data_IF_049893057050
#
_entry.id   IF_049893057050
#
_cell.length_a   1.000
_cell.length_b   1.000
_cell.length_c   1.000
_cell.angle_alpha   90.00
_cell.angle_beta   90.00
_cell.angle_gamma   90.00
#
_symmetry.space_group_name_H-M   'P 1'
#
loop_
_entity.id
_entity.type
_entity.pdbx_description
1 polymer ?
#
# COMPACT_ATOMS: atom_id res chain seq x y z
N UNK A 1 -10.31 -21.34 33.68
CA UNK A 1 -11.43 -22.75 33.37
C UNK A 1 -10.98 -23.01 32.24
N UNK A 2 -9.89 -24.21 31.88
CA UNK A 2 -9.31 -24.68 30.73
C UNK A 2 -10.55 -25.45 30.78
N UNK A 3 -11.84 -25.68 29.51
CA UNK A 3 -13.14 -25.84 29.16
C UNK A 3 -13.13 -26.94 28.32
N UNK A 4 -12.31 -27.46 27.76
CA UNK A 4 -11.86 -28.01 26.02
C UNK A 4 -11.54 -28.86 26.32
N UNK A 5 -11.41 -30.63 26.14
CA UNK A 5 -9.90 -31.40 25.86
C UNK A 5 -9.29 -30.76 25.35
N UNK A 6 -8.16 -31.32 25.12
CA UNK A 6 -7.23 -31.45 23.55
C UNK A 6 -6.59 -30.49 22.62
N UNK A 7 -7.30 -29.18 23.00
CA UNK A 7 -7.25 -27.89 22.44
C UNK A 7 -6.27 -27.00 23.11
N UNK A 8 -5.59 -27.10 24.28
CA UNK A 8 -4.45 -26.30 24.73
C UNK A 8 -3.38 -26.88 24.83
N UNK A 9 -2.33 -26.66 24.62
CA UNK A 9 -0.99 -27.57 24.83
C UNK A 9 -0.33 -26.40 25.78
N UNK A 10 0.56 -26.95 27.17
CA UNK A 10 1.66 -26.00 27.65
C UNK A 10 3.12 -26.56 27.51
N UNK A 11 3.58 -26.05 26.79
CA UNK A 11 5.05 -26.61 26.56
C UNK A 11 6.25 -25.74 27.34
N UNK A 12 7.39 -26.39 27.29
CA UNK A 12 8.68 -25.27 27.70
C UNK A 12 10.09 -26.37 27.51
N UNK A 13 10.76 -25.35 27.12
CA UNK A 13 12.12 -25.69 26.54
C UNK A 13 13.31 -25.60 27.27
N UNK A 14 12.74 -25.00 28.38
CA UNK A 14 13.83 -24.70 29.77
C UNK A 14 14.88 -23.55 29.28
N UNK A 15 14.79 -22.87 28.54
CA UNK A 15 15.81 -21.91 28.55
C UNK A 15 14.65 -20.24 28.21
N UNK A 16 13.57 -20.61 27.39
CA UNK A 16 12.81 -19.50 26.70
C UNK A 16 10.95 -19.15 27.73
N UNK A 17 11.28 -20.28 28.57
CA UNK A 17 10.22 -19.91 29.32
C UNK A 17 9.01 -21.31 29.15
N UNK A 18 7.49 -21.21 29.90
CA UNK A 18 6.75 -21.64 29.39
C UNK A 18 5.53 -20.62 27.85
N UNK A 19 5.46 -21.82 27.29
CA UNK A 19 4.62 -21.29 25.77
C UNK A 19 3.98 -21.86 25.87
N UNK A 20 2.49 -21.36 25.10
CA UNK A 20 0.99 -21.55 25.13
C UNK A 20 0.44 -21.93 23.81
N UNK A 21 0.38 -23.25 23.33
CA UNK A 21 -0.27 -23.58 22.03
C UNK A 21 -1.93 -23.70 22.03
N UNK A 22 -2.41 -22.95 20.82
CA UNK A 22 -3.90 -23.21 20.84
C UNK A 22 -3.85 -24.12 19.53
N UNK A 23 -4.59 -25.49 19.99
CA UNK A 23 -4.74 -26.27 18.85
C UNK A 23 -6.37 -26.28 18.77
N UNK A 24 -7.30 -26.02 18.25
CA UNK A 24 -8.17 -26.13 18.48
C UNK A 24 -9.48 -27.07 17.31
N UNK A 25 -8.40 -26.84 16.02
CA UNK A 25 -9.34 -27.03 14.90
C UNK A 25 -10.27 -26.61 14.75
N UNK A 26 -11.84 -26.41 14.99
CA UNK A 26 -12.61 -25.53 14.64
C UNK A 26 -13.57 -24.99 16.08
N UNK A 27 -12.87 -24.85 17.04
CA UNK A 27 -12.96 -24.49 18.23
C UNK A 27 -12.35 -23.43 18.35
N UNK A 28 -13.22 -22.74 19.63
CA UNK A 28 -12.80 -21.53 20.39
C UNK A 28 -12.15 -21.54 21.82
N UNK A 29 -11.46 -20.72 21.68
CA UNK A 29 -10.22 -20.55 22.83
C UNK A 29 -10.12 -19.50 24.11
N UNK A 30 -10.48 -19.06 25.20
CA UNK A 30 -10.05 -17.77 25.62
C UNK A 30 -9.43 -17.77 27.07
N UNK A 31 -8.33 -17.24 26.93
CA UNK A 31 -7.19 -17.39 28.20
C UNK A 31 -7.95 -16.63 29.26
N UNK A 32 -7.83 -16.94 30.47
CA UNK A 32 -8.28 -16.43 31.33
C UNK A 32 -7.12 -15.11 31.61
N UNK A 33 -7.48 -13.76 32.35
CA UNK A 33 -6.48 -12.97 32.31
C UNK A 33 -5.79 -13.01 33.46
N UNK A 34 -4.66 -12.22 33.70
CA UNK A 34 -3.43 -12.10 34.12
C UNK A 34 -2.46 -13.47 34.34
N UNK A 35 -2.15 -13.89 33.02
CA UNK A 35 -1.32 -15.31 33.07
C UNK A 35 -0.09 -14.55 33.11
N UNK A 36 0.74 -15.33 33.71
CA UNK A 36 2.31 -15.18 34.32
C UNK A 36 3.45 -16.07 33.20
N UNK A 37 3.06 -16.74 31.86
CA UNK A 37 3.83 -17.28 31.30
C UNK A 37 4.70 -16.54 30.69
N UNK A 38 6.13 -16.63 30.76
CA UNK A 38 7.35 -16.01 30.02
C UNK A 38 7.35 -16.32 28.37
N UNK A 39 6.85 -17.31 27.72
CA UNK A 39 7.24 -17.96 26.85
C UNK A 39 6.24 -17.01 25.55
N UNK A 40 5.74 -17.62 24.42
CA UNK A 40 5.10 -16.99 23.31
C UNK A 40 3.75 -17.97 23.76
N UNK A 41 2.45 -16.95 22.49
CA UNK A 41 1.19 -17.60 22.33
C UNK A 41 1.23 -18.09 20.99
N UNK A 42 0.83 -19.07 20.92
CA UNK A 42 0.90 -19.97 19.39
C UNK A 42 -0.11 -20.59 18.99
N UNK A 43 -0.86 -20.49 17.83
CA UNK A 43 -2.08 -20.66 17.24
C UNK A 43 -1.85 -21.65 16.30
N UNK A 44 -2.10 -22.48 16.64
CA UNK A 44 -2.00 -23.87 15.33
C UNK A 44 -3.26 -23.93 14.77
N UNK A 45 -4.57 -23.91 15.43
CA UNK A 45 -5.59 -24.22 14.90
C UNK A 45 -6.75 -23.72 15.81
N UNK A 46 -7.60 -23.65 14.65
CA UNK A 46 -8.91 -22.75 15.52
C UNK A 46 -8.98 -21.67 16.25
N UNK A 47 -10.00 -20.92 17.07
CA UNK A 47 -9.57 -19.48 17.64
C UNK A 47 -8.95 -19.29 18.82
N UNK A 48 -8.12 -18.47 18.55
CA UNK A 48 -8.01 -17.60 20.07
C UNK A 48 -8.58 -16.54 20.45
N UNK A 49 -9.37 -16.26 21.41
CA UNK A 49 -10.06 -14.65 21.59
C UNK A 49 -9.43 -14.24 22.59
N UNK A 50 -9.32 -12.84 22.23
CA UNK A 50 -8.23 -11.95 22.98
C UNK A 50 -9.26 -10.95 23.23
N UNK A 51 -9.37 -10.50 24.43
CA UNK A 51 -10.05 -9.04 24.89
C UNK A 51 -8.54 -8.60 25.92
N UNK A 52 -7.78 -8.83 25.98
CA UNK A 52 -7.19 -7.98 27.39
C UNK A 52 -5.26 -8.90 27.11
N UNK A 53 -4.50 -7.80 27.17
CA UNK A 53 -3.21 -8.30 26.65
C UNK A 53 -2.31 -9.24 28.03
N UNK A 54 -3.03 -9.37 29.08
CA UNK A 54 -2.57 -10.01 30.17
C UNK A 54 -3.28 -11.18 30.47
N UNK A 55 -3.77 -12.02 28.88
CA UNK A 55 -4.28 -13.14 28.50
C UNK A 55 -2.94 -13.76 28.06
N UNK A 56 -2.28 -12.84 26.70
CA UNK A 56 -1.28 -13.82 26.15
C UNK A 56 0.43 -13.92 27.23
N UNK A 57 -0.01 -13.57 28.47
CA UNK A 57 1.15 -14.13 28.87
C UNK A 57 1.80 -12.46 29.76
N UNK A 58 3.03 -12.54 30.59
CA UNK A 58 3.77 -11.68 31.26
C UNK A 58 3.70 -10.72 30.30
N UNK A 59 3.52 -9.38 30.88
CA UNK A 59 2.63 -7.67 29.70
C UNK A 59 4.76 -6.72 29.93
N UNK A 60 5.13 -7.78 30.69
CA UNK A 60 6.74 -6.83 30.85
C UNK A 60 7.27 -7.75 29.65
N UNK A 61 7.45 -8.87 29.01
CA UNK A 61 8.51 -9.16 27.71
C UNK A 61 7.50 -9.10 26.75
N UNK A 62 6.40 -8.93 26.83
CA UNK A 62 5.74 -8.82 25.52
C UNK A 62 6.07 -9.93 24.58
N UNK A 63 6.10 -11.10 25.15
CA UNK A 63 6.37 -12.26 24.01
C UNK A 63 5.39 -12.24 22.48
N UNK A 64 5.85 -12.49 21.35
CA UNK A 64 4.86 -12.63 20.06
C UNK A 64 3.68 -13.53 20.26
N UNK A 65 2.98 -13.58 19.44
CA UNK A 65 1.79 -14.59 19.22
C UNK A 65 1.79 -14.78 17.25
N UNK A 66 1.86 -15.95 17.65
CA UNK A 66 2.86 -16.73 16.52
C UNK A 66 1.61 -17.99 15.96
N UNK A 67 1.24 -17.09 14.28
CA UNK A 67 0.69 -18.79 13.87
C UNK A 67 1.33 -19.64 13.26
N UNK A 68 1.06 -21.08 13.33
CA UNK A 68 2.44 -22.24 13.15
C UNK A 68 2.23 -23.34 12.25
N UNK A 69 0.96 -23.35 11.79
CA UNK A 69 0.23 -24.55 10.72
C UNK A 69 -0.25 -24.04 9.82
N UNK A 70 0.54 -24.60 8.34
CA UNK A 70 0.30 -24.31 7.23
C UNK A 70 -0.51 -25.10 6.67
N UNK A 71 -1.47 -26.25 7.43
CA UNK A 71 -2.55 -26.81 6.79
C UNK A 71 -3.78 -26.48 7.82
N UNK A 72 -3.84 -25.82 8.95
CA UNK A 72 -4.97 -25.66 9.63
C UNK A 72 -5.46 -24.07 9.31
N UNK A 73 -6.59 -23.34 9.83
CA UNK A 73 -7.08 -22.48 9.67
C UNK A 73 -6.60 -21.57 11.14
N UNK A 74 -5.96 -20.57 11.36
CA UNK A 74 -5.56 -20.36 12.78
C UNK A 74 -6.04 -18.50 12.91
N UNK A 75 -7.14 -18.39 13.70
CA UNK A 75 -7.83 -17.25 14.13
C UNK A 75 -7.09 -16.49 15.62
N UNK A 76 -6.99 -15.42 15.11
CA UNK A 76 -6.95 -14.38 16.53
C UNK A 76 -8.12 -13.63 16.32
N UNK A 77 -9.08 -13.58 17.31
CA UNK A 77 -10.27 -13.09 17.29
C UNK A 77 -10.26 -11.95 18.66
N UNK A 78 -10.05 -10.53 17.89
CA UNK A 78 -9.90 -9.65 19.26
C UNK A 78 -11.07 -8.73 19.31
N UNK A 79 -11.64 -8.91 20.57
CA UNK A 79 -12.83 -8.83 20.90
C UNK A 79 -13.41 -7.71 22.43
N UNK A 80 -12.15 -6.65 22.24
CA UNK A 80 -12.07 -5.62 23.29
C UNK A 80 -10.88 -5.11 22.83
N UNK A 81 -10.94 -3.26 22.85
CA UNK A 81 -9.70 -2.52 22.67
C UNK A 81 -8.33 -3.06 23.50
N UNK A 82 -7.61 -3.81 22.86
CA UNK A 82 -6.58 -4.13 23.92
C UNK A 82 -5.24 -3.42 23.26
N UNK A 83 -4.81 -2.77 23.81
CA UNK A 83 -2.76 -2.30 23.63
C UNK A 83 -2.14 -3.08 24.16
N UNK A 84 -1.23 -3.42 23.56
CA UNK A 84 -0.43 -4.29 23.75
C UNK A 84 1.00 -3.83 23.73
N UNK A 85 1.40 -2.61 24.22
CA UNK A 85 2.47 -1.75 24.60
C UNK A 85 2.42 -2.00 25.64
N UNK A 86 4.11 -2.62 25.92
CA UNK A 86 4.32 -2.37 27.54
C UNK A 86 5.24 -1.01 27.76
N UNK A 87 4.74 -0.67 29.17
CA UNK A 87 5.96 0.63 29.86
C UNK A 87 7.22 0.34 29.55
N UNK A 88 8.01 -0.93 29.73
CA UNK A 88 9.46 -1.00 29.03
C UNK A 88 9.70 -1.47 28.04
N UNK A 89 8.92 -1.52 26.94
CA UNK A 89 9.18 -1.78 25.63
C UNK A 89 8.09 -0.79 24.60
N UNK A 90 8.91 0.55 23.69
CA UNK A 90 8.03 1.33 22.93
C UNK A 90 6.96 0.38 22.20
N UNK A 91 7.29 -0.48 21.65
CA UNK A 91 6.57 -1.56 20.83
C UNK A 91 5.18 -2.40 21.61
N UNK A 92 4.27 -2.72 20.44
CA UNK A 92 3.42 -3.75 21.41
C UNK A 92 3.93 -5.12 21.29
N UNK A 93 3.00 -6.24 21.48
CA UNK A 93 3.59 -7.60 21.21
C UNK A 93 3.64 -7.80 19.38
N UNK A 94 4.65 -8.54 18.65
CA UNK A 94 4.69 -8.92 17.61
C UNK A 94 3.92 -9.87 17.43
N UNK A 95 3.37 -10.18 15.44
CA UNK A 95 2.87 -11.04 15.50
C UNK A 95 3.44 -11.75 14.30
N UNK A 96 3.73 -13.05 14.51
CA UNK A 96 4.71 -13.80 13.94
C UNK A 96 4.27 -14.64 13.20
N UNK A 97 4.88 -14.55 11.52
CA UNK A 97 4.28 -15.42 10.47
C UNK A 97 5.32 -16.56 10.24
N UNK A 98 4.51 -17.95 10.31
CA UNK A 98 5.10 -18.96 10.01
C UNK A 98 3.99 -20.01 9.17
N UNK A 99 2.98 -19.46 8.73
CA UNK A 99 1.65 -19.66 8.42
C UNK A 99 0.80 -18.74 8.03
N UNK A 100 -0.17 -19.24 7.12
CA UNK A 100 -1.66 -18.54 7.29
C UNK A 100 -1.86 -17.99 8.04
N UNK A 101 -2.34 -16.80 8.61
CA UNK A 101 -3.25 -16.14 9.76
C UNK A 101 -4.08 -15.51 9.62
N UNK A 102 -4.92 -15.43 10.24
CA UNK A 102 -6.36 -14.17 10.23
C UNK A 102 -6.34 -13.55 11.92
N UNK A 103 -6.85 -12.20 11.78
CA UNK A 103 -6.46 -11.56 12.96
C UNK A 103 -8.06 -10.67 12.50
N UNK A 104 -9.29 -11.20 13.17
CA UNK A 104 -10.53 -10.82 13.01
C UNK A 104 -10.43 -10.26 14.32
N UNK A 105 -10.80 -8.82 14.17
CA UNK A 105 -11.34 -7.47 15.39
C UNK A 105 -12.86 -6.95 14.75
N UNK A 106 -13.10 -7.42 16.35
CA UNK A 106 -14.52 -6.82 16.16
C UNK A 106 -15.14 -5.61 16.40
N UNK A 107 -16.29 -5.31 15.71
CA UNK A 107 -16.50 -4.00 14.61
C UNK A 107 -16.34 -2.80 16.41
N UNK A 108 -15.93 -2.00 16.13
CA UNK A 108 -16.01 -0.87 16.91
C UNK A 108 -14.98 -1.02 18.07
N UNK A 109 -13.53 -1.93 17.64
CA UNK A 109 -12.92 -2.48 18.23
C UNK A 109 -11.21 -1.42 17.63
N UNK A 110 -10.70 -0.76 18.32
CA UNK A 110 -9.53 -0.86 17.91
C UNK A 110 -8.46 -1.19 18.73
N UNK A 111 -7.60 -1.86 18.23
CA UNK A 111 -6.51 -2.54 18.89
C UNK A 111 -4.81 -1.90 18.67
N UNK A 112 -3.89 -1.85 19.27
CA UNK A 112 -2.54 -1.79 18.74
C UNK A 112 -1.68 -3.05 19.27
N UNK A 113 -0.84 -2.93 18.27
CA UNK A 113 -0.06 -4.29 18.39
C UNK A 113 1.35 -3.81 17.77
N UNK A 114 2.26 -4.59 18.18
CA UNK A 114 3.81 -4.21 17.11
C UNK A 114 3.86 -4.61 16.17
N UNK A 115 4.99 -5.18 15.84
CA UNK A 115 5.71 -5.33 14.19
C UNK A 115 4.67 -6.61 13.87
N UNK A 116 4.38 -6.49 12.47
CA UNK A 116 4.49 -8.15 11.75
C UNK A 116 5.29 -8.50 11.28
N UNK A 117 5.46 -9.91 12.00
CA UNK A 117 7.50 -10.38 11.88
C UNK A 117 7.23 -11.37 11.32
N UNK A 118 8.52 -11.23 10.47
CA UNK A 118 8.72 -12.79 9.60
C UNK A 118 9.06 -14.12 10.28
N UNK A 119 9.61 -15.23 9.95
CA UNK A 119 10.02 -16.52 11.10
C UNK A 119 10.93 -16.00 11.92
N UNK A 120 10.71 -16.14 13.03
CA UNK A 120 12.35 -15.95 13.73
C UNK A 120 13.15 -17.08 14.04
N UNK A 121 12.58 -18.05 13.41
CA UNK A 121 13.57 -19.66 13.79
C UNK A 121 14.77 -19.70 12.21
N UNK A 122 14.46 -18.60 11.60
CA UNK A 122 15.64 -18.44 10.06
C UNK A 122 15.30 -19.67 9.31
N UNK A 123 13.89 -19.95 9.06
CA UNK A 123 13.54 -21.03 8.12
C UNK A 123 12.81 -20.66 7.13
N UNK A 124 12.74 -19.39 7.20
CA UNK A 124 11.59 -18.96 6.37
C UNK A 124 10.06 -19.23 5.89
N UNK A 125 9.61 -19.93 7.09
CA UNK A 125 7.93 -20.67 6.85
C UNK A 125 7.17 -19.53 6.67
N UNK A 126 7.73 -18.55 6.60
CA UNK A 126 6.50 -16.98 6.14
C UNK A 126 6.58 -17.01 4.81
N UNK A 127 7.15 -17.02 4.12
CA UNK A 127 7.20 -17.72 2.47
C UNK A 127 6.35 -17.91 1.84
N UNK A 128 5.08 -17.50 1.08
CA UNK A 128 4.06 -17.16 0.74
C UNK A 128 3.02 -17.73 1.60
N UNK A 129 2.89 -17.07 2.75
CA UNK A 129 1.74 -17.31 3.79
C UNK A 129 0.88 -15.78 3.21
N UNK A 130 0.05 -16.01 4.04
CA UNK A 130 -0.60 -14.75 4.40
C UNK A 130 -1.07 -14.66 5.47
N UNK A 131 -1.08 -12.62 5.65
CA UNK A 131 -2.05 -12.88 7.42
C UNK A 131 -3.07 -11.78 6.67
N UNK A 132 -4.30 -12.29 6.45
CA UNK A 132 -5.82 -11.96 6.74
C UNK A 132 -6.45 -11.03 7.86
N UNK A 133 -6.16 -9.52 7.51
CA UNK A 133 -7.18 -8.77 8.64
C UNK A 133 -8.51 -8.87 8.38
N UNK A 134 -9.68 -9.47 9.36
CA UNK A 134 -10.91 -9.63 9.10
C UNK A 134 -11.48 -8.55 10.28
N UNK A 135 -13.39 -8.45 9.93
CA UNK A 135 -13.81 -8.31 11.45
C UNK A 135 -13.70 -6.44 11.25
N UNK A 136 -14.62 -5.68 11.37
CA UNK A 136 -15.01 -4.43 11.54
C UNK A 136 -14.61 -3.32 12.12
N UNK A 137 -13.55 -3.57 12.85
CA UNK A 137 -12.22 -2.79 13.87
C UNK A 137 -11.19 -2.73 13.24
N UNK A 138 -10.53 -1.89 13.88
CA UNK A 138 -8.76 -1.24 13.80
C UNK A 138 -7.58 -2.32 14.16
N UNK A 139 -7.04 -2.74 13.65
CA UNK A 139 -5.81 -3.54 13.60
C UNK A 139 -4.94 -1.94 13.35
N UNK A 140 -4.07 -1.69 14.53
CA UNK A 140 -2.85 -0.19 14.49
C UNK A 140 -1.57 -1.46 14.41
N UNK A 141 -0.43 -1.31 14.09
CA UNK A 141 0.52 -2.16 13.88
C UNK A 141 1.34 -0.46 14.46
N UNK A 142 2.75 -0.65 15.68
CA UNK A 142 2.99 0.25 16.45
C UNK A 142 4.55 0.22 16.13
N UNK A 143 4.92 -1.01 15.25
CA UNK A 143 6.23 -0.93 14.94
C UNK A 143 6.35 -2.01 13.79
N UNK A 144 8.01 -1.43 13.09
CA UNK A 144 8.26 -1.63 11.74
C UNK A 144 8.32 -3.21 11.55
N UNK A 145 7.74 -3.94 10.45
CA UNK A 145 7.47 -5.46 10.50
C UNK A 145 9.00 -5.58 9.71
N UNK A 146 8.97 -7.12 9.45
CA UNK A 146 9.92 -7.64 8.67
C UNK A 146 9.21 -9.19 7.86
N UNK A 147 8.34 -9.38 8.12
CA UNK A 147 7.33 -10.04 6.94
C UNK A 147 7.37 -10.33 5.83
N UNK A 148 7.43 -11.46 5.04
CA UNK A 148 7.36 -11.97 3.66
C UNK A 148 6.16 -11.99 3.32
N UNK A 149 4.70 -12.50 3.83
CA UNK A 149 4.11 -12.62 3.75
C UNK A 149 2.95 -11.66 2.99
N UNK A 150 2.18 -12.33 2.23
CA UNK A 150 1.35 -11.75 1.39
C UNK A 150 0.27 -10.92 2.80
N UNK A 151 -0.39 -9.37 2.78
CA UNK A 151 -1.34 -8.91 3.66
C UNK A 151 -2.49 -8.50 3.25
N UNK A 152 -3.68 -9.53 3.36
CA UNK A 152 -4.92 -8.78 2.85
C UNK A 152 -5.53 -8.43 4.12
N UNK A 153 -6.49 -7.47 3.62
CA UNK A 153 -7.33 -6.72 4.43
C UNK A 153 -8.72 -6.47 3.75
N UNK A 154 -9.30 -7.69 4.00
CA UNK A 154 -10.83 -8.16 3.87
C UNK A 154 -12.03 -6.94 4.32
N UNK A 155 -12.00 -6.55 5.39
CA UNK A 155 -12.80 -5.88 6.15
C UNK A 155 -12.06 -5.05 7.30
N UNK A 156 -12.99 -4.04 7.77
CA UNK A 156 -12.42 -2.60 8.88
C UNK A 156 -11.03 -2.15 8.21
N UNK A 157 -10.67 -1.76 8.92
CA UNK A 157 -9.01 -1.03 8.93
C UNK A 157 -7.92 -1.88 9.53
N UNK A 158 -7.03 -1.67 8.58
CA UNK A 158 -5.23 -1.88 9.05
C UNK A 158 -4.42 -0.33 9.10
N UNK A 159 -4.00 -0.05 9.85
CA UNK A 159 -3.13 1.35 10.11
C UNK A 159 -1.85 0.74 10.46
N UNK A 160 -1.03 1.51 9.55
CA UNK A 160 0.28 1.54 9.83
C UNK A 160 0.68 3.07 10.70
N UNK A 161 0.94 2.74 11.59
CA UNK A 161 1.21 3.96 12.80
C UNK A 161 2.35 4.53 12.67
N UNK A 162 3.64 3.73 12.33
CA UNK A 162 4.75 3.68 12.05
C UNK A 162 5.53 3.48 10.72
N UNK A 163 6.80 4.39 10.41
CA UNK A 163 7.02 3.97 9.02
C UNK A 163 7.69 1.96 9.12
N UNK A 164 6.97 1.81 7.64
CA UNK A 164 7.74 0.39 7.17
C UNK A 164 7.23 -0.45 8.02
N UNK A 165 5.92 -0.94 8.06
CA UNK A 165 5.05 -1.74 8.90
C UNK A 165 5.36 -3.34 8.31
N UNK A 166 5.35 -3.09 6.84
CA UNK A 166 5.51 -4.30 7.01
C UNK A 166 6.35 -4.47 4.66
N UNK A 167 7.80 -4.00 5.04
CA UNK A 167 8.40 -3.58 3.62
C UNK A 167 8.73 -4.15 2.74
N UNK A 168 8.76 -5.49 3.50
CA UNK A 168 8.83 -6.90 2.65
C UNK A 168 7.98 -7.70 2.07
N UNK A 169 6.66 -7.48 2.69
CA UNK A 169 5.51 -8.19 2.17
C UNK A 169 4.98 -8.38 0.51
N UNK A 170 5.30 -9.82 -0.02
CA UNK A 170 5.12 -9.77 -1.26
C UNK A 170 4.23 -9.36 -1.55
N UNK A 171 2.80 -8.66 -1.09
CA UNK A 171 1.96 -8.01 -2.01
C UNK A 171 0.77 -7.55 -0.32
N UNK A 172 0.44 -6.45 -1.20
CA UNK A 172 -1.15 -5.79 -0.11
C UNK A 172 -2.43 -5.95 -0.97
N UNK A 173 -3.20 -6.61 -0.74
CA UNK A 173 -4.65 -6.45 -1.18
C UNK A 173 -5.33 -5.94 -0.09
N UNK A 174 -6.40 -5.27 -0.33
CA UNK A 174 -7.75 -4.16 -0.06
C UNK A 174 -9.19 -4.58 -0.54
N UNK A 175 -9.87 -5.53 0.23
CA UNK A 175 -11.02 -5.76 -0.43
C UNK A 175 -12.09 -4.49 -0.40
N UNK A 176 -13.15 -4.69 -0.71
CA UNK A 176 -14.46 -3.17 -0.68
C UNK A 176 -14.42 -3.34 0.29
N UNK A 177 -15.00 -2.06 0.65
CA UNK A 177 -15.19 -1.53 2.29
C UNK A 177 -14.37 -1.36 3.12
N UNK A 178 -13.15 -2.49 2.54
CA UNK A 178 -11.98 -2.48 3.61
C UNK A 178 -11.03 -0.95 3.68
N UNK A 179 -10.42 -0.75 4.53
CA UNK A 179 -9.13 0.16 4.52
C UNK A 179 -7.97 0.00 5.06
N UNK A 180 -6.66 0.18 4.16
CA UNK A 180 -5.44 0.51 5.05
C UNK A 180 -5.64 2.21 4.75
N UNK A 181 -4.53 2.35 5.99
CA UNK A 181 -4.23 3.85 6.31
C UNK A 181 -3.22 3.65 6.59
N UNK A 182 -2.34 4.74 6.03
CA UNK A 182 -0.63 5.51 6.20
C UNK A 182 -0.81 6.41 7.41
N UNK A 183 -0.49 5.91 8.38
CA UNK A 183 -0.01 6.87 9.76
C UNK A 183 1.38 7.54 9.49
N UNK A 184 2.34 6.37 8.97
CA UNK A 184 3.68 7.12 8.65
C UNK A 184 3.52 6.33 7.28
N UNK A 185 4.99 7.17 6.55
CA UNK A 185 5.67 6.70 5.07
C UNK A 185 5.63 5.18 5.40
N UNK A 186 5.33 4.51 4.21
CA UNK A 186 5.52 3.09 4.21
C UNK A 186 5.79 3.01 2.84
N UNK A 187 6.50 2.02 2.21
CA UNK A 187 7.26 1.34 1.84
C UNK A 187 6.58 -0.13 1.44
N UNK A 188 6.09 -0.38 0.40
CA UNK A 188 5.37 -1.69 -0.27
C UNK A 188 5.85 -1.70 -1.30
N UNK A 189 5.94 -3.05 -1.65
CA UNK A 189 6.43 -3.55 -2.37
C UNK A 189 5.48 -3.68 -4.11
N UNK A 190 4.38 -4.24 -3.61
CA UNK A 190 3.42 -4.29 -4.95
C UNK A 190 1.73 -4.31 -4.09
N UNK A 191 1.05 -3.52 -4.54
CA UNK A 191 -0.45 -3.66 -4.98
C UNK A 191 -1.17 -4.83 -5.21
N UNK A 192 -1.81 -5.83 -4.79
CA UNK A 192 -2.74 -6.96 -6.07
C UNK A 192 -3.47 -5.93 -6.79
N UNK A 193 -3.67 -6.14 -8.08
CA UNK A 193 -4.51 -5.59 -8.80
C UNK A 193 -5.88 -5.39 -9.04
N UNK A 194 -6.19 -6.84 -8.16
CA UNK A 194 -7.05 -7.19 -7.91
C UNK A 194 -7.82 -6.49 -6.76
N UNK A 195 -7.13 -5.39 -5.86
CA UNK A 195 -7.85 -5.24 -5.05
C UNK A 195 -9.37 -3.67 -5.22
N UNK A 196 -9.87 -3.69 -3.99
CA UNK A 196 -11.54 -2.88 -4.35
C UNK A 196 -12.02 -2.00 -3.66
N UNK A 197 -10.72 -1.57 -2.56
CA UNK A 197 -11.05 -1.20 -0.98
C UNK A 197 -10.76 0.09 -1.32
N UNK A 198 -10.06 0.52 -0.13
CA UNK A 198 -9.47 2.59 -0.15
C UNK A 198 -8.13 2.19 0.62
N UNK A 199 -7.39 2.64 0.21
CA UNK A 199 -5.57 2.99 0.44
C UNK A 199 -5.61 4.16 0.78
N UNK A 200 -5.75 4.88 1.97
CA UNK A 200 -5.70 6.42 2.62
C UNK A 200 -4.86 6.54 3.05
N UNK A 201 -3.91 7.65 1.82
CA UNK A 201 -2.91 8.01 2.21
C UNK A 201 -2.92 9.68 2.80
N UNK A 202 -2.40 9.50 3.94
CA UNK A 202 -2.75 10.17 5.26
C UNK A 202 -1.93 11.38 5.06
N UNK A 203 -2.41 13.08 5.49
CA UNK A 203 -1.64 14.04 4.79
C UNK A 203 -0.23 13.93 6.07
N UNK A 204 0.79 14.33 5.38
CA UNK A 204 2.34 14.34 5.38
C UNK A 204 2.80 13.23 5.19
N UNK A 205 2.19 12.08 4.84
CA UNK A 205 2.38 10.74 4.56
C UNK A 205 2.80 10.22 3.04
N UNK A 206 3.71 9.18 2.92
CA UNK A 206 4.03 8.83 1.61
C UNK A 206 3.85 7.52 1.20
N UNK A 207 2.95 7.16 0.46
CA UNK A 207 3.44 5.43 0.16
C UNK A 207 4.10 5.42 -1.15
N UNK A 208 5.01 4.65 -0.80
CA UNK A 208 6.05 3.77 -2.23
C UNK A 208 5.93 2.90 -2.46
N UNK A 209 5.68 2.32 -3.96
CA UNK A 209 5.98 1.45 -4.61
C UNK A 209 7.45 0.95 -4.85
N UNK A 210 7.43 -0.02 -4.54
CA UNK A 210 9.23 -0.46 -4.32
C UNK A 210 9.50 -1.53 -5.84
N UNK A 211 8.10 -2.41 -6.21
CA UNK A 211 8.14 -3.87 -7.11
C UNK A 211 6.77 -4.33 -7.32
N UNK A 212 6.52 -2.78 -8.04
CA UNK A 212 4.95 -3.13 -8.23
C UNK A 212 4.68 -4.01 -9.43
N UNK A 213 4.16 -5.34 -9.54
CA UNK A 213 4.01 -6.08 -10.67
C UNK A 213 3.57 -5.01 -12.26
N UNK A 214 4.22 -4.84 -13.10
CA UNK A 214 4.04 -4.39 -14.04
C UNK A 214 2.90 -4.62 -15.29
N UNK A 215 3.20 -6.08 -15.20
CA UNK A 215 2.05 -6.49 -16.33
C UNK A 215 0.50 -6.56 -16.16
N UNK A 216 0.38 -5.47 -15.08
CA UNK A 216 -1.26 -5.17 -14.73
C UNK A 216 -1.04 -4.03 -14.71
N UNK A 217 -2.53 -3.29 -14.97
CA UNK A 217 -2.83 -1.87 -14.72
C UNK A 217 -3.55 -1.88 -13.23
N UNK A 218 -3.17 -1.28 -11.81
CA UNK A 218 -3.78 -0.63 -10.71
C UNK A 218 -4.81 0.23 -11.30
N UNK A 219 -5.97 -0.13 -10.64
CA UNK A 219 -6.94 0.98 -10.33
C UNK A 219 -6.43 2.39 -9.75
N UNK A 220 -6.31 3.24 -10.10
CA UNK A 220 -6.05 5.12 -9.37
C UNK A 220 -6.80 5.04 -8.54
N UNK A 221 -8.26 4.64 -8.59
CA UNK A 221 -9.53 5.06 -7.65
C UNK A 221 -9.07 4.35 -6.27
N UNK A 222 -8.46 3.54 -5.91
CA UNK A 222 -7.93 3.07 -4.81
C UNK A 222 -7.20 3.70 -3.80
N UNK A 223 -6.32 4.84 -4.76
CA UNK A 223 -5.60 5.84 -3.40
C UNK A 223 -6.58 6.96 -3.19
N UNK A 224 -6.35 7.29 -2.14
CA UNK A 224 -7.35 8.46 -1.54
C UNK A 224 -6.35 9.17 -0.39
N UNK A 225 -6.92 10.55 0.00
CA UNK A 225 -5.87 11.46 0.72
C UNK A 225 -5.08 12.23 0.70
N UNK A 226 -4.71 12.39 1.51
CA UNK A 226 -3.98 14.56 1.36
C UNK A 226 -2.74 13.67 1.23
N UNK A 227 -2.47 12.74 1.17
CA UNK A 227 -0.32 11.85 1.12
C UNK A 227 -0.18 11.98 -0.03
N UNK A 228 0.89 11.18 -0.38
CA UNK A 228 1.34 11.45 -1.77
C UNK A 228 1.87 9.59 -2.03
N UNK A 229 1.08 9.35 -2.74
CA UNK A 229 1.49 7.76 -3.60
C UNK A 229 2.90 8.24 -4.60
N UNK A 230 4.03 7.60 -4.44
CA UNK A 230 5.51 7.88 -5.53
C UNK A 230 5.14 6.15 -5.67
N UNK A 231 5.39 6.49 -7.11
CA UNK A 231 6.15 5.12 -7.86
C UNK A 231 7.16 5.33 -8.08
N UNK A 232 7.77 4.06 -7.33
CA UNK A 232 9.58 3.63 -7.52
C UNK A 232 9.93 2.99 -8.53
N UNK A 233 8.85 2.33 -9.18
CA UNK A 233 8.82 1.06 -10.29
C UNK A 233 8.76 1.33 -11.49
N UNK A 234 9.65 0.97 -12.72
CA UNK A 234 9.61 0.96 -13.63
C UNK A 234 8.78 0.52 -14.24
N UNK A 235 7.74 1.19 -15.43
CA UNK A 235 6.44 0.58 -16.26
C UNK A 235 5.27 0.11 -15.43
N UNK A 236 4.90 1.21 -14.65
CA UNK A 236 3.45 1.05 -13.85
C UNK A 236 2.52 1.89 -14.85
N UNK A 237 1.43 1.09 -14.66
CA UNK A 237 -0.05 1.72 -15.18
C UNK A 237 -0.82 2.24 -14.30
N UNK A 238 -1.13 3.32 -14.36
CA UNK A 238 -2.60 3.83 -13.40
C UNK A 238 -3.60 3.48 -14.26
N UNK A 239 -4.78 3.45 -13.87
CA UNK A 239 -6.21 3.97 -14.79
C UNK A 239 -7.31 4.61 -14.01
N UNK A 240 -8.55 5.48 -14.57
CA UNK A 240 -9.08 5.96 -13.77
C UNK A 240 -8.37 7.32 -12.71
N UNK A 241 -9.16 7.86 -12.01
CA UNK A 241 -8.79 8.83 -10.98
C UNK A 241 -8.05 8.10 -9.91
N UNK A 242 -7.21 8.93 -9.90
CA UNK A 242 -6.50 8.62 -8.35
C UNK A 242 -6.63 10.61 -7.69
N UNK A 243 -7.03 10.28 -6.47
CA UNK A 243 -7.70 11.29 -5.35
C UNK A 243 -6.70 11.44 -4.19
N UNK A 244 -5.59 11.52 -4.59
CA UNK A 244 -4.17 11.07 -3.79
C UNK A 244 -2.90 12.49 -4.37
N UNK A 245 -1.55 12.96 -3.99
CA UNK A 245 -0.68 13.35 -4.67
C UNK A 245 0.18 12.14 -5.20
N UNK A 246 0.56 12.53 -6.64
CA UNK A 246 1.06 11.57 -6.96
C UNK A 246 2.90 11.87 -7.23
N UNK A 247 4.02 11.33 -6.90
CA UNK A 247 5.30 11.50 -7.57
C UNK A 247 5.79 10.75 -8.13
N UNK A 248 6.52 10.75 -9.47
CA UNK A 248 6.67 9.93 -10.56
C UNK A 248 8.34 9.22 -10.19
N UNK A 249 8.66 8.59 -9.69
CA UNK A 249 11.11 8.61 -9.55
C UNK A 249 10.75 7.98 -10.58
N UNK A 250 9.65 6.62 -11.60
CA UNK A 250 10.95 5.83 -12.54
C UNK A 250 9.04 5.82 -13.56
N UNK A 251 9.12 5.38 -15.07
CA UNK A 251 8.40 5.42 -15.76
C UNK A 251 6.84 5.03 -15.03
N UNK A 252 6.15 5.46 -15.37
CA UNK A 252 4.41 5.71 -15.24
C UNK A 252 3.20 5.79 -16.63
N UNK A 253 2.89 4.99 -16.67
CA UNK A 253 1.82 5.63 -17.50
C UNK A 253 0.47 5.46 -17.03
N UNK A 254 0.45 6.94 -17.62
CA UNK A 254 -1.27 7.28 -17.36
C UNK A 254 -1.87 7.91 -18.60
N UNK A 255 -2.52 6.64 -19.32
CA UNK A 255 -2.81 7.03 -20.06
C UNK A 255 -5.03 7.30 -19.78
N UNK A 256 -5.33 8.33 -20.38
CA UNK A 256 -6.93 8.64 -19.49
C UNK A 256 -7.11 8.82 -18.66
N UNK A 257 -5.96 9.36 -17.50
CA UNK A 257 -6.16 9.28 -15.96
C UNK A 257 -6.82 10.78 -15.59
N UNK A 258 -7.17 10.87 -14.84
CA UNK A 258 -7.21 12.50 -13.95
C UNK A 258 -6.79 12.29 -12.18
N UNK A 259 -5.62 12.81 -12.22
CA UNK A 259 -5.21 13.35 -11.30
C UNK A 259 -5.55 14.64 -10.43
N UNK A 260 -6.54 14.11 -9.35
CA UNK A 260 -7.29 15.48 -8.52
C UNK A 260 -5.83 15.70 -7.73
N UNK A 261 -5.19 15.19 -7.25
CA UNK A 261 -4.31 15.99 -6.13
C UNK A 261 -2.93 16.01 -7.20
N UNK A 262 -1.74 16.48 -6.75
CA UNK A 262 -0.73 17.03 -7.65
C UNK A 262 0.02 16.54 -8.00
N UNK A 263 0.73 16.02 -9.28
CA UNK A 263 1.86 15.92 -9.99
C UNK A 263 3.15 15.88 -9.94
N UNK A 264 4.12 15.85 -9.41
CA UNK A 264 5.06 15.92 -9.34
C UNK A 264 6.20 15.04 -10.15
N UNK A 265 6.96 15.21 -11.03
CA UNK A 265 7.56 14.26 -12.37
C UNK A 265 8.83 15.03 -12.09
N UNK A 266 9.79 15.20 -11.11
CA UNK A 266 11.08 15.41 -10.96
C UNK A 266 12.10 14.74 -11.64
N UNK A 267 11.80 13.26 -11.50
CA UNK A 267 13.45 12.54 -12.05
C UNK A 267 12.23 11.75 -12.97
N UNK A 268 11.31 11.13 -12.92
CA UNK A 268 10.89 10.04 -13.59
C UNK A 268 10.77 10.44 -14.94
N UNK A 269 9.71 9.61 -15.50
CA UNK A 269 8.93 9.94 -16.75
C UNK A 269 7.30 9.29 -16.66
N UNK A 270 6.96 10.31 -17.32
CA UNK A 270 4.96 9.83 -17.58
C UNK A 270 4.75 9.65 -18.76
N UNK A 271 4.55 8.41 -18.81
CA UNK A 271 4.12 8.32 -20.38
C UNK A 271 2.54 8.24 -20.61
N UNK A 272 1.89 8.58 -21.75
CA UNK A 272 0.32 8.47 -22.61
C UNK A 272 0.86 7.55 -23.92
N UNK A 273 2.01 7.50 -23.86
CA UNK A 273 2.68 6.37 -25.83
C UNK A 273 1.53 4.92 -24.68
N UNK A 274 0.78 4.53 -25.76
CA UNK A 274 0.20 3.19 -26.22
C UNK A 274 0.14 2.60 -27.56
N UNK A 275 0.47 3.61 -28.38
CA UNK A 275 0.67 3.42 -29.74
C UNK A 275 -1.05 3.88 -30.26
N UNK A 276 -1.79 4.72 -29.55
CA UNK A 276 -2.88 5.65 -30.36
C UNK A 276 -2.76 7.17 -29.31
N UNK A 277 -3.28 7.82 -30.71
CA UNK A 277 -2.99 8.99 -29.98
C UNK A 277 -4.17 9.74 -29.88
N UNK A 278 -4.72 10.94 -28.91
CA UNK A 278 -5.87 11.17 -28.24
C UNK A 278 -5.98 10.86 -26.74
N UNK A 279 -5.46 10.30 -25.53
CA UNK A 279 -5.24 10.22 -24.24
C UNK A 279 -4.73 11.20 -23.75
N UNK A 280 -5.55 11.68 -22.70
CA UNK A 280 -5.46 12.58 -22.00
C UNK A 280 -5.59 12.56 -20.80
N UNK A 281 -3.96 12.97 -19.78
CA UNK A 281 -3.43 13.02 -18.75
C UNK A 281 -4.64 14.40 -17.99
N UNK A 282 -5.24 14.49 -17.11
CA UNK A 282 -5.45 15.47 -15.99
C UNK A 282 -4.68 15.69 -14.99
N UNK A 283 -4.30 16.88 -14.74
CA UNK A 283 -3.88 16.86 -13.75
C UNK A 283 -4.95 18.49 -12.85
N UNK A 284 -5.65 18.07 -11.92
CA UNK A 284 -6.55 19.24 -11.09
C UNK A 284 -5.70 19.59 -9.98
N UNK A 285 -5.00 19.38 -9.84
CA UNK A 285 -3.76 19.91 -8.43
C UNK A 285 -2.61 20.70 -9.16
N UNK A 286 -1.47 20.99 -8.40
CA UNK A 286 -0.65 21.25 -9.12
C UNK A 286 0.11 20.62 -9.51
N UNK A 287 0.98 20.81 -10.77
CA UNK A 287 2.19 20.07 -11.61
C UNK A 287 3.87 21.13 -11.74
N UNK A 288 4.69 19.89 -11.17
CA UNK A 288 5.73 20.47 -10.99
C UNK A 288 6.77 19.09 -12.08
N UNK A 289 6.83 19.75 -12.84
CA UNK A 289 7.97 19.02 -13.73
C UNK A 289 9.24 19.24 -13.60
N UNK A 290 10.18 18.35 -14.28
CA UNK A 290 11.73 18.06 -14.22
C UNK A 290 11.90 16.89 -15.13
N UNK A 291 10.98 15.89 -15.24
CA UNK A 291 11.52 14.69 -15.50
C UNK A 291 11.03 14.87 -17.13
N UNK A 292 10.52 13.46 -17.81
CA UNK A 292 9.72 13.34 -19.10
C UNK A 292 8.75 13.09 -19.27
N UNK A 293 7.86 14.05 -20.29
CA UNK A 293 6.73 13.61 -20.82
C UNK A 293 6.46 13.03 -21.94
N UNK A 294 5.97 11.48 -22.15
CA UNK A 294 6.59 10.49 -23.34
C UNK A 294 5.01 10.81 -24.04
N UNK A 295 4.22 11.36 -25.51
CA UNK A 295 2.95 11.44 -26.17
C UNK A 295 3.23 10.33 -27.56
N UNK A 296 1.91 10.15 -27.56
CA UNK A 296 2.06 9.98 -29.23
C UNK A 296 1.38 10.91 -29.67
N UNK A 297 1.07 11.18 -31.05
CA UNK A 297 0.64 12.11 -31.93
C UNK A 297 1.05 11.84 -33.45
N UNK A 298 -0.18 11.83 -34.14
CA UNK A 298 -0.16 12.02 -35.21
C UNK A 298 0.59 13.01 -35.99
N UNK A 299 1.32 13.32 -36.88
CA UNK A 299 2.13 14.49 -37.99
C UNK A 299 1.40 14.85 -39.24
N UNK A 300 -0.29 15.30 -39.29
CA UNK A 300 -0.92 15.37 -40.18
C UNK A 300 -1.17 16.81 -40.58
N UNK A 301 -0.61 17.49 -39.84
CA UNK A 301 -0.78 19.51 -40.17
C UNK A 301 -1.50 20.17 -38.67
N UNK A 302 -1.97 20.53 -38.65
CA UNK A 302 -2.70 21.62 -37.39
C UNK A 302 -4.12 20.59 -37.08
N UNK A 303 -4.56 19.95 -37.88
CA UNK A 303 -5.76 18.95 -37.32
C UNK A 303 -5.24 17.14 -36.96
N UNK A 304 -3.57 16.93 -36.45
CA UNK A 304 -3.38 15.93 -36.04
C UNK A 304 -3.88 15.95 -34.56
N UNK A 305 -4.42 14.63 -34.09
CA UNK A 305 -4.63 14.19 -33.23
C UNK A 305 -3.59 13.32 -32.27
N UNK A 306 -3.28 14.13 -31.03
CA UNK A 306 -2.15 13.90 -30.49
C UNK A 306 -2.50 13.85 -28.73
N UNK A 307 -1.96 12.94 -28.32
CA UNK A 307 -2.08 12.91 -26.29
C UNK A 307 -2.01 14.61 -25.91
N UNK A 308 -2.71 14.96 -25.02
CA UNK A 308 -2.23 15.72 -23.94
C UNK A 308 -2.45 15.95 -22.72
N UNK A 309 -1.36 16.94 -22.37
CA UNK A 309 -1.37 16.95 -20.60
C UNK A 309 -2.17 18.16 -20.43
N UNK A 310 -3.15 17.80 -19.43
CA UNK A 310 -4.16 19.12 -19.36
C UNK A 310 -3.98 19.59 -17.88
N UNK A 311 -3.50 20.71 -17.30
CA UNK A 311 -2.86 21.19 -16.37
C UNK A 311 -4.26 22.28 -15.57
N UNK A 312 -4.91 21.94 -14.91
CA UNK A 312 -5.83 23.17 -13.99
C UNK A 312 -5.13 23.82 -12.33
N UNK A 313 -3.84 23.50 -12.33
CA UNK A 313 -3.40 24.04 -11.05
C UNK A 313 -2.12 25.21 -11.29
N UNK A 314 -1.63 25.30 -10.29
CA UNK A 314 -0.70 25.96 -10.33
C UNK A 314 0.64 25.22 -11.13
N UNK A 315 1.92 25.57 -12.24
CA UNK A 315 2.67 24.84 -12.48
C UNK A 315 4.03 25.50 -12.60
N UNK A 316 4.54 24.68 -12.60
CA UNK A 316 6.39 24.50 -11.49
C UNK A 316 7.43 23.71 -12.76
N UNK A 317 8.44 24.27 -13.15
CA UNK A 317 9.68 23.05 -13.05
C UNK A 317 10.11 22.98 -14.82
N UNK A 318 10.52 22.22 -15.26
CA UNK A 318 11.11 21.87 -16.72
C UNK A 318 11.11 20.77 -17.24
N UNK A 319 9.93 20.78 -17.91
CA UNK A 319 9.87 19.30 -18.24
C UNK A 319 10.43 19.15 -19.86
N UNK A 320 11.20 17.79 -20.24
CA UNK A 320 11.44 17.42 -21.66
C UNK A 320 10.43 16.42 -22.37
N UNK A 321 9.11 17.13 -23.42
CA UNK A 321 8.86 16.33 -24.26
C UNK A 321 9.34 15.28 -25.06
N UNK A 322 8.71 14.48 -25.15
CA UNK A 322 9.07 12.93 -26.29
C UNK A 322 7.99 13.01 -27.11
N UNK A 323 7.69 13.07 -28.18
CA UNK A 323 6.67 13.03 -29.32
C UNK A 323 6.87 11.88 -29.98
N UNK A 324 6.24 10.72 -30.06
CA UNK A 324 6.50 9.33 -30.86
C UNK A 324 5.55 9.71 -31.93
N UNK A 325 5.68 9.95 -33.28
CA UNK A 325 4.48 10.02 -34.31
C UNK A 325 4.21 8.36 -34.55
N UNK A 326 3.10 7.76 -34.55
CA UNK A 326 2.24 7.34 -34.81
C UNK A 326 1.71 6.92 -36.45
N UNK A 327 1.37 8.18 -36.90
CA UNK A 327 1.43 8.25 -38.47
C UNK A 327 1.59 9.63 -38.68
N UNK A 328 1.37 9.86 -40.18
CA UNK A 328 2.44 11.17 -41.01
C UNK A 328 3.10 10.95 -40.76
N UNK A 329 3.87 12.18 -41.87
CA UNK A 329 5.19 12.11 -42.51
C UNK A 329 5.72 13.86 -42.00
N UNK A 330 5.10 14.73 -40.75
CA UNK A 330 5.31 15.49 -40.68
C UNK A 330 5.01 16.80 -41.80
N UNK A 331 3.21 17.46 -41.59
CA UNK A 331 2.93 17.92 -42.51
C UNK A 331 3.42 19.30 -41.66
N UNK A 332 3.80 20.26 -42.30
CA UNK A 332 3.72 21.75 -41.91
C UNK A 332 2.33 22.39 -41.07
N UNK A 333 2.67 23.04 -40.02
CA UNK A 333 1.60 23.61 -39.36
C UNK A 333 1.68 24.74 -39.51
N UNK A 334 0.19 25.53 -39.22
CA UNK A 334 0.52 26.91 -38.90
C UNK A 334 0.19 27.41 -37.31
N UNK A 335 -0.67 26.49 -36.70
CA UNK A 335 -0.77 27.11 -34.93
C UNK A 335 -0.37 25.95 -34.26
N UNK A 336 0.57 24.61 -35.00
CA UNK A 336 1.07 23.73 -34.05
C UNK A 336 -0.01 22.89 -33.22
N UNK A 337 0.64 21.60 -33.05
CA UNK A 337 -0.18 20.49 -32.62
C UNK A 337 -0.01 20.50 -31.34
N UNK A 338 -1.37 20.73 -30.57
CA UNK A 338 -1.35 20.82 -28.92
C UNK A 338 -0.97 19.86 -27.63
N UNK A 339 -0.21 19.88 -27.50
CA UNK A 339 0.07 18.33 -26.30
C UNK A 339 0.58 18.88 -25.01
N UNK A 340 -0.20 19.61 -24.42
CA UNK A 340 -0.08 20.63 -23.14
C UNK A 340 -1.10 22.18 -23.46
N UNK A 341 -2.29 21.83 -22.46
CA UNK A 341 -2.94 22.79 -22.24
C UNK A 341 -3.27 23.21 -20.96
N UNK A 342 -3.11 24.30 -20.70
CA UNK A 342 -2.77 25.60 -19.30
C UNK A 342 -4.54 25.81 -19.30
N UNK A 343 -4.96 25.07 -18.81
CA UNK A 343 -6.45 25.21 -19.08
C UNK A 343 -7.00 26.21 -17.93
N UNK A 344 -6.05 26.17 -16.77
CA UNK A 344 -6.68 27.51 -15.53
C UNK A 344 -6.78 28.71 -15.96
N UNK A 345 -7.35 29.05 -15.17
CA UNK A 345 -7.45 30.66 -15.39
C UNK A 345 -6.33 31.40 -14.92
N UNK A 346 -5.77 32.24 -15.79
CA UNK A 346 -4.05 32.67 -15.89
C UNK A 346 -4.30 33.79 -14.59
N UNK A 347 -5.58 34.51 -14.27
CA UNK A 347 -5.89 35.34 -13.06
C UNK A 347 -5.61 34.59 -12.13
N UNK A 348 -5.70 33.03 -11.63
CA UNK A 348 -5.69 32.78 -10.62
C UNK A 348 -4.39 31.86 -9.88
N UNK A 349 -4.08 31.16 -11.65
CA UNK A 349 -2.94 30.21 -11.54
C UNK A 349 -1.62 30.72 -11.82
N UNK A 350 -0.66 30.22 -11.35
CA UNK A 350 0.75 30.49 -12.32
C UNK A 350 1.03 29.51 -13.53
N UNK A 351 1.63 30.42 -14.42
CA UNK A 351 2.32 29.31 -15.17
C UNK A 351 3.43 29.29 -15.84
N UNK A 352 4.45 28.70 -14.66
CA UNK A 352 5.81 28.52 -14.67
C UNK A 352 6.62 27.52 -15.35
N UNK A 353 5.98 26.42 -15.24
CA UNK A 353 6.52 25.10 -16.11
C UNK A 353 6.53 25.53 -17.60
N UNK A 354 8.15 25.16 -18.28
CA UNK A 354 8.80 25.17 -19.13
C UNK A 354 8.45 23.66 -19.85
N UNK A 355 7.80 23.57 -21.15
CA UNK A 355 8.04 22.07 -22.08
C UNK A 355 8.67 22.63 -23.00
N UNK A 356 9.76 21.67 -22.90
CA UNK A 356 10.87 21.59 -24.37
C UNK A 356 10.95 20.36 -25.25
N UNK A 357 11.06 20.25 -26.20
CA UNK A 357 10.53 18.90 -27.06
C UNK A 357 12.50 18.63 -27.58
N UNK A 358 12.59 17.01 -26.79
CA UNK A 358 13.56 16.22 -27.01
C UNK A 358 13.87 16.36 -28.44
N UNK A 359 15.15 16.06 -28.89
CA UNK A 359 16.07 16.49 -29.98
C UNK A 359 15.90 17.84 -30.84
N UNK A 360 16.97 17.60 -31.91
CA UNK A 360 17.08 18.76 -33.02
C UNK A 360 15.68 18.88 -34.08
N UNK A 361 14.67 18.29 -34.01
CA UNK A 361 13.21 18.11 -34.26
C UNK A 361 12.90 19.82 -35.62
N UNK A 362 13.61 20.29 -36.24
CA UNK A 362 12.85 21.23 -36.86
C UNK A 362 11.43 20.09 -37.63
N UNK A 363 10.15 20.75 -36.96
CA UNK A 363 9.38 20.32 -37.83
C UNK A 363 9.48 21.70 -38.50
N UNK A 364 9.73 21.65 -39.32
CA UNK A 364 9.45 23.21 -40.30
C UNK A 364 7.96 23.93 -40.44
#
# INVERSE_FOLDING_TARGET
>A
DLAGGDNLHIGGDGKDGVYVVVDASDGQVSLANNNSYLGTTQIASGTLMVSDNSQLGDTHYNRQVIFTDKQQESVMEITANVDTRSTTTEHGRDIEMRADGEVAVDAGVDTQWGALMADSSGQHQDEGSTLTKTGAGTLELTASGTTQSAVRVEEGTLKGDVADIFPYASSLWVGDGATFVTGADQDIQSIDATSSGTIDISDGTVLRLTGQDTSVALNASLFNGDGTLVNATDGVTLTGELNTNLETDSLTYLSDVTVNGNLTNTSGAVSLQNGVAGDTLTVNGDYTGGGTLLLDSELNGDDSVSDQLVLNGNTAGNTTVVVNSITGIGEPTSTGIKVVDFAADPTQFQNNAKFSLAGSGYVN
#
